data_IF_829686263783
#
_entry.id   IF_829686263783
#
_cell.length_a   1.000
_cell.length_b   1.000
_cell.length_c   1.000
_cell.angle_alpha   90.00
_cell.angle_beta   90.00
_cell.angle_gamma   90.00
#
_symmetry.space_group_name_H-M   'P 1'
#
loop_
_entity.id
_entity.type
_entity.pdbx_description
1 polymer ?
#
# COMPACT_ATOMS: atom_id res chain seq x y z
N UNK A 1 15.56 14.67 -12.22
CA UNK A 1 14.01 14.35 -11.58
C UNK A 1 14.36 13.14 -10.36
N UNK A 2 14.34 13.77 -9.06
CA UNK A 2 14.25 12.75 -8.23
C UNK A 2 12.98 11.73 -7.85
N UNK A 3 13.29 10.67 -7.97
CA UNK A 3 11.86 9.78 -7.63
C UNK A 3 12.18 8.69 -6.82
N UNK A 4 11.39 8.72 -5.31
CA UNK A 4 11.15 8.11 -4.68
C UNK A 4 10.21 6.94 -4.75
N UNK A 5 10.82 5.79 -4.39
CA UNK A 5 10.16 4.31 -4.23
C UNK A 5 10.08 3.29 -3.40
N UNK A 6 8.60 3.43 -2.80
CA UNK A 6 8.52 2.19 -2.02
C UNK A 6 8.23 1.23 -2.46
N UNK A 7 8.95 0.17 -2.23
CA UNK A 7 8.38 -1.57 -2.62
C UNK A 7 7.80 -1.62 -1.26
N UNK A 8 6.69 -2.47 -1.73
CA UNK A 8 5.37 -3.17 -0.41
C UNK A 8 5.47 -4.68 -1.11
N UNK A 9 5.70 -5.48 -0.20
CA UNK A 9 5.38 -7.19 -0.01
C UNK A 9 6.28 -7.78 -0.54
N UNK A 10 6.15 -9.05 -0.19
CA UNK A 10 7.47 -9.71 -0.43
C UNK A 10 7.27 -10.46 -1.69
N UNK A 11 6.00 -10.31 -2.17
CA UNK A 11 5.34 -10.71 -3.56
C UNK A 11 6.04 -9.98 -4.69
N UNK A 12 6.39 -8.73 -4.59
CA UNK A 12 6.49 -7.68 -5.31
C UNK A 12 8.03 -7.99 -5.47
N UNK A 13 8.65 -8.57 -4.72
CA UNK A 13 10.72 -8.63 -4.72
C UNK A 13 10.29 -10.18 -5.61
N UNK A 14 9.91 -11.53 -5.06
CA UNK A 14 10.15 -12.18 -5.18
C UNK A 14 9.83 -12.54 -6.56
N UNK A 15 8.59 -11.66 -7.23
CA UNK A 15 8.20 -12.15 -9.10
C UNK A 15 9.26 -11.63 -9.39
N UNK A 16 10.32 -10.87 -9.02
CA UNK A 16 10.71 -9.52 -10.03
C UNK A 16 10.50 -8.45 -10.41
N UNK A 17 8.97 -8.68 -9.84
CA UNK A 17 8.36 -7.45 -10.33
C UNK A 17 8.95 -5.67 -9.98
N UNK A 18 9.13 -5.49 -9.12
CA UNK A 18 9.53 -4.83 -8.23
C UNK A 18 11.52 -4.64 -9.06
N UNK A 19 11.95 -5.34 -9.63
CA UNK A 19 12.91 -4.59 -10.26
C UNK A 19 13.14 -3.99 -11.26
N UNK A 20 12.11 -4.51 -12.02
CA UNK A 20 11.02 -4.52 -13.50
C UNK A 20 10.66 -3.01 -13.22
N UNK A 21 10.18 -2.41 -12.52
CA UNK A 21 9.34 -1.47 -11.93
C UNK A 21 10.71 0.03 -11.60
N UNK A 22 11.61 -0.44 -11.18
CA UNK A 22 13.02 0.06 -10.36
C UNK A 22 13.70 0.88 -11.81
N UNK A 23 13.79 -0.58 -12.38
CA UNK A 23 14.75 -0.20 -13.66
C UNK A 23 14.10 0.21 -14.82
N UNK A 24 12.79 0.64 -15.07
CA UNK A 24 11.99 1.36 -15.69
C UNK A 24 12.09 2.96 -14.96
N UNK A 25 11.59 2.76 -14.01
CA UNK A 25 12.30 3.94 -13.06
C UNK A 25 13.16 4.92 -13.19
N UNK A 26 14.34 4.16 -12.95
CA UNK A 26 16.02 4.52 -13.74
C UNK A 26 16.29 5.66 -15.19
N UNK A 27 15.23 4.80 -16.08
CA UNK A 27 15.50 5.60 -17.29
C UNK A 27 15.33 6.45 -17.35
N UNK A 28 14.15 7.59 -16.56
CA UNK A 28 13.58 8.65 -16.21
C UNK A 28 13.86 9.27 -14.96
N UNK A 29 14.76 9.22 -14.10
CA UNK A 29 15.50 10.28 -13.36
C UNK A 29 16.27 9.17 -11.96
N UNK A 30 16.45 9.96 -11.41
CA UNK A 30 17.40 9.57 -10.21
C UNK A 30 16.72 8.60 -9.01
N UNK A 31 16.87 7.36 -8.77
CA UNK A 31 15.72 6.89 -8.31
C UNK A 31 16.13 6.30 -6.72
N UNK A 32 15.51 6.79 -5.65
CA UNK A 32 15.80 6.18 -4.42
C UNK A 32 15.22 5.18 -3.85
N UNK A 33 15.07 3.36 -4.07
CA UNK A 33 14.08 3.00 -3.52
C UNK A 33 14.31 2.62 -1.94
N UNK A 34 12.75 2.41 -1.05
CA UNK A 34 12.97 1.96 0.05
C UNK A 34 12.04 0.75 0.28
N UNK A 35 11.93 0.04 1.26
CA UNK A 35 11.08 -0.74 1.70
C UNK A 35 9.72 -0.75 2.77
N UNK A 36 8.58 -1.08 2.03
CA UNK A 36 7.51 -0.87 3.05
C UNK A 36 7.15 -1.89 3.43
N UNK A 37 7.12 -2.20 4.88
CA UNK A 37 6.79 -3.22 5.67
C UNK A 37 8.12 -4.49 6.02
N UNK A 38 7.59 -5.52 6.66
CA UNK A 38 8.85 -6.20 7.28
C UNK A 38 8.90 -7.60 6.54
N UNK A 39 7.74 -8.31 6.12
CA UNK A 39 8.29 -9.14 5.35
C UNK A 39 8.78 -9.14 4.13
N UNK A 40 8.97 -8.42 3.16
CA UNK A 40 9.78 -7.69 2.14
C UNK A 40 11.33 -7.66 2.42
N UNK A 41 12.00 -7.84 3.92
CA UNK A 41 13.10 -7.68 3.77
C UNK A 41 13.83 -8.41 3.45
N UNK A 42 13.36 -9.57 4.18
CA UNK A 42 13.82 -11.29 4.12
C UNK A 42 13.77 -11.37 2.21
N UNK A 43 12.78 -11.16 1.64
CA UNK A 43 12.83 -11.30 0.19
C UNK A 43 13.92 -10.48 -0.46
N UNK A 44 14.14 -9.03 0.14
CA UNK A 44 15.51 -8.27 -0.24
C UNK A 44 16.77 -8.89 -0.50
N UNK A 45 16.99 -9.00 0.62
CA UNK A 45 18.24 -9.99 1.22
C UNK A 45 18.42 -11.48 0.49
N UNK A 46 17.32 -12.04 0.30
CA UNK A 46 17.37 -13.18 -0.38
C UNK A 46 17.60 -13.26 -1.88
N UNK A 47 17.40 -11.81 -2.71
CA UNK A 47 17.96 -11.86 -3.60
C UNK A 47 19.28 -11.00 -3.81
N UNK A 48 19.56 -10.46 -2.71
CA UNK A 48 20.62 -9.70 -2.59
C UNK A 48 20.67 -8.55 -3.44
N UNK A 49 19.35 -7.79 -3.16
CA UNK A 49 19.24 -6.34 -3.39
C UNK A 49 18.98 -5.70 -2.93
N UNK A 50 19.87 -5.69 -1.51
CA UNK A 50 20.06 -4.43 -0.40
C UNK A 50 21.03 -3.39 -0.91
N UNK A 51 21.81 -3.61 -1.98
CA UNK A 51 22.55 -2.41 -2.62
C UNK A 51 21.51 -1.45 -3.12
N UNK A 52 20.18 -1.97 -3.96
CA UNK A 52 18.99 -1.26 -4.71
C UNK A 52 18.04 -0.59 -4.04
N UNK A 53 17.53 -1.68 -3.03
CA UNK A 53 16.28 -1.38 -1.77
C UNK A 53 16.97 -1.22 -0.20
N UNK A 54 16.73 0.41 0.12
CA UNK A 54 17.13 0.69 1.48
C UNK A 54 15.74 -0.63 2.10
N UNK A 55 16.72 -1.18 3.30
CA UNK A 55 15.99 -1.88 3.94
C UNK A 55 16.36 -1.50 5.61
N UNK A 56 17.06 -0.13 5.82
CA UNK A 56 17.71 0.11 7.22
C UNK A 56 16.22 0.67 7.85
N UNK A 57 15.52 1.06 7.48
CA UNK A 57 13.85 1.79 7.96
C UNK A 57 13.33 0.16 7.92
N UNK A 58 12.58 0.67 9.24
CA UNK A 58 11.51 -0.78 9.20
C UNK A 58 10.07 -0.26 9.75
N UNK A 59 9.76 0.68 8.28
CA UNK A 59 8.30 1.41 8.34
C UNK A 59 7.41 1.18 7.64
N UNK A 60 6.20 1.69 7.92
CA UNK A 60 4.92 0.98 7.21
C UNK A 60 5.01 1.63 5.94
N UNK A 61 4.56 1.06 4.66
CA UNK A 61 4.22 1.74 3.38
C UNK A 61 3.86 2.92 3.76
N UNK A 62 2.84 3.37 4.22
CA UNK A 62 1.86 4.97 4.67
C UNK A 62 3.47 5.89 5.74
N UNK A 63 3.70 5.36 6.20
CA UNK A 63 4.96 6.37 6.72
C UNK A 63 6.49 6.33 5.74
N UNK A 64 6.59 5.74 4.91
CA UNK A 64 7.91 5.47 4.02
C UNK A 64 7.64 6.29 2.72
N UNK A 65 6.18 6.50 2.31
CA UNK A 65 5.90 6.93 1.51
C UNK A 65 5.72 8.56 2.03
N UNK A 66 5.15 8.74 3.01
CA UNK A 66 4.73 10.25 3.66
C UNK A 66 6.21 10.57 3.68
N UNK A 67 7.46 10.22 4.09
CA UNK A 67 8.95 10.59 4.67
C UNK A 67 8.95 11.12 2.86
N UNK A 68 9.09 10.18 2.14
CA UNK A 68 9.20 10.60 0.47
C UNK A 68 8.30 12.11 0.11
N UNK A 69 7.37 11.97 0.25
CA UNK A 69 6.71 13.27 0.46
C UNK A 69 6.92 14.67 1.11
N UNK A 70 7.23 14.22 2.11
CA UNK A 70 8.05 15.47 3.06
C UNK A 70 9.68 15.98 2.69
N UNK A 71 10.12 14.77 2.16
CA UNK A 71 10.88 15.30 1.38
C UNK A 71 11.38 15.66 0.17
N UNK A 72 10.47 16.15 -0.60
CA UNK A 72 9.99 16.76 -1.49
C UNK A 72 10.64 16.43 -3.03
N UNK A 73 10.49 15.01 -2.84
CA UNK A 73 10.69 14.30 -4.01
C UNK A 73 9.91 14.71 -5.09
N UNK A 74 9.88 14.66 -6.44
CA UNK A 74 9.56 15.18 -7.62
C UNK A 74 8.31 14.33 -8.13
N UNK A 75 8.57 12.90 -7.90
CA UNK A 75 7.39 11.64 -7.89
C UNK A 75 7.60 10.84 -6.93
N UNK A 76 6.95 10.85 -6.30
CA UNK A 76 6.61 9.23 -5.44
C UNK A 76 6.00 7.79 -5.77
N UNK A 77 6.71 6.95 -5.86
CA UNK A 77 6.23 5.57 -6.17
C UNK A 77 5.75 4.66 -5.35
N UNK A 78 4.57 3.98 -5.20
CA UNK A 78 4.24 2.82 -4.85
C UNK A 78 4.95 1.50 -5.96
N UNK A 79 4.97 0.35 -5.35
CA UNK A 79 5.44 -0.40 -6.30
C UNK A 79 4.66 -1.71 -5.15
N UNK A 80 3.43 -2.02 -5.57
CA UNK A 80 3.07 -3.27 -4.83
C UNK A 80 2.83 -4.87 -5.67
N UNK A 81 2.74 -5.56 -5.09
CA UNK A 81 2.39 -6.63 -5.93
C UNK A 81 1.29 -7.81 -4.74
N UNK A 82 -0.17 -7.41 -4.97
CA UNK A 82 -1.33 -7.95 -4.47
C UNK A 82 -1.24 -9.44 -4.78
N UNK A 83 -1.85 -10.73 -4.55
CA UNK A 83 -2.13 -11.76 -4.55
C UNK A 83 -3.21 -11.79 -5.63
N UNK A 84 -4.15 -10.74 -5.84
CA UNK A 84 -5.01 -10.33 -6.68
C UNK A 84 -4.87 -9.02 -6.96
N UNK A 85 -5.29 -8.20 -8.36
CA UNK A 85 -5.48 -7.15 -8.52
C UNK A 85 -6.60 -6.41 -7.62
N UNK A 86 -7.46 -6.67 -7.22
CA UNK A 86 -8.72 -6.15 -6.10
C UNK A 86 -7.84 -6.01 -4.98
N UNK A 87 -6.82 -6.72 -4.10
CA UNK A 87 -6.47 -6.63 -3.46
C UNK A 87 -5.32 -5.54 -3.03
N UNK A 88 -4.62 -5.43 -4.23
CA UNK A 88 -3.50 -4.82 -4.54
C UNK A 88 -4.41 -3.37 -4.57
N UNK A 89 -5.12 -3.15 -5.38
CA UNK A 89 -5.92 -1.68 -5.60
C UNK A 89 -6.37 -1.51 -4.32
N UNK A 90 -7.42 -1.97 -3.18
CA UNK A 90 -7.92 -1.92 -1.79
C UNK A 90 -6.72 -1.68 -0.97
N UNK A 91 -5.28 -2.48 -1.10
CA UNK A 91 -4.23 -1.88 -0.21
C UNK A 91 -3.69 -0.21 -0.80
N UNK A 92 -3.70 -0.61 -1.59
CA UNK A 92 -3.52 1.63 -2.25
C UNK A 92 -4.12 2.42 -1.59
N UNK A 93 -5.65 2.13 -2.10
CA UNK A 93 -7.04 2.89 -1.57
C UNK A 93 -6.67 3.29 -0.44
N UNK A 94 -6.61 2.12 0.67
CA UNK A 94 -6.59 2.29 2.05
C UNK A 94 -5.47 2.94 2.97
N UNK A 95 -4.05 3.33 1.96
CA UNK A 95 -2.66 4.06 2.09
C UNK A 95 -2.80 5.44 1.68
N UNK A 96 -4.10 6.18 1.14
CA UNK A 96 -4.43 6.90 0.20
C UNK A 96 -4.65 8.14 1.48
N UNK A 97 -5.89 7.87 2.47
CA UNK A 97 -5.97 8.96 3.19
C UNK A 97 -5.29 9.16 4.26
N UNK A 98 -4.37 7.86 4.74
CA UNK A 98 -3.34 8.43 5.59
C UNK A 98 -1.92 9.65 4.85
N UNK A 99 -1.89 9.68 3.73
CA UNK A 99 -1.13 10.55 3.28
C UNK A 99 -1.41 11.77 3.05
N UNK A 100 -0.60 13.12 3.86
CA UNK A 100 -0.96 14.38 3.40
C UNK A 100 -0.01 14.88 1.90
N UNK A 101 -1.01 14.44 1.09
CA UNK A 101 -0.19 14.44 -0.67
C UNK A 101 -1.03 16.05 -0.87
N UNK A 102 0.30 16.67 -1.02
CA UNK A 102 0.84 18.24 -1.68
C UNK A 102 0.40 18.33 -3.01
N UNK A 103 1.56 18.45 -3.82
CA UNK A 103 1.97 18.97 -5.23
C UNK A 103 3.09 17.62 -5.50
N UNK A 104 3.60 17.08 -4.99
CA UNK A 104 3.98 15.71 -5.14
C UNK A 104 3.02 14.59 -5.77
N UNK A 105 3.13 14.26 -7.00
CA UNK A 105 2.34 13.49 -7.91
C UNK A 105 2.69 11.92 -7.01
N UNK A 106 1.61 10.99 -6.54
CA UNK A 106 2.20 9.64 -6.19
C UNK A 106 1.00 8.72 -7.24
N UNK A 107 2.40 8.38 -8.09
CA UNK A 107 2.20 6.97 -9.02
C UNK A 107 2.17 5.83 -7.94
N UNK A 108 1.07 4.74 -8.41
CA UNK A 108 1.07 3.77 -7.74
C UNK A 108 1.10 2.55 -8.65
N UNK A 109 1.83 1.55 -8.81
CA UNK A 109 2.12 0.08 -9.53
C UNK A 109 1.62 -0.99 -8.79
N UNK A 110 0.35 -1.97 -9.04
CA UNK A 110 0.29 -3.01 -9.10
C UNK A 110 0.29 -3.84 -10.25
N UNK A 111 1.29 -4.56 -9.86
CA UNK A 111 1.63 -5.96 -10.64
C UNK A 111 0.88 -6.45 -10.65
N UNK A 112 -0.06 -6.87 -10.19
CA UNK A 112 -1.35 -7.87 -10.53
C UNK A 112 -1.91 -7.36 -11.73
N UNK A 113 -1.56 -6.62 -12.24
CA UNK A 113 -2.27 -5.50 -13.71
C UNK A 113 -2.87 -3.87 -13.60
N UNK A 114 -2.69 -3.03 -12.92
CA UNK A 114 -3.21 -1.60 -12.98
C UNK A 114 -1.67 -1.39 -12.55
N UNK A 115 -2.29 0.39 -12.64
CA UNK A 115 -1.20 1.30 -12.60
C UNK A 115 -2.11 2.93 -12.73
N UNK A 116 -2.00 3.37 -11.61
CA UNK A 116 -2.57 4.83 -10.81
C UNK A 116 -1.58 6.09 -10.44
N UNK A 117 -2.38 7.22 -11.22
CA UNK A 117 -1.80 8.02 -10.34
C UNK A 117 -3.04 9.40 -9.36
N UNK A 118 -2.34 9.77 -8.16
CA UNK A 118 -2.64 11.14 -7.62
C UNK A 118 -2.23 12.45 -7.88
N UNK A 119 -2.69 13.13 -8.25
CA UNK A 119 -2.01 14.38 -8.39
C UNK A 119 -1.46 14.17 -9.94
N UNK A 120 -1.33 15.45 -10.58
CA UNK A 120 -1.13 15.65 -11.74
C UNK A 120 0.92 14.53 -12.27
N UNK A 121 0.22 13.35 -13.58
CA UNK A 121 1.93 12.95 -13.37
C UNK A 121 2.15 12.72 -14.66
N UNK A 122 2.83 13.45 -15.90
CA UNK A 122 3.27 13.67 -17.32
C UNK A 122 3.87 12.05 -17.53
N UNK A 123 4.48 11.08 -16.73
CA UNK A 123 5.20 10.37 -17.03
C UNK A 123 3.82 8.62 -16.47
N UNK A 124 2.82 9.10 -16.58
CA UNK A 124 1.70 8.24 -15.67
C UNK A 124 1.95 7.10 -17.04
N UNK A 125 1.68 7.98 -18.31
CA UNK A 125 1.17 6.92 -19.30
C UNK A 125 2.79 5.96 -19.86
N UNK A 126 3.62 6.97 -20.06
CA UNK A 126 5.23 6.33 -20.20
C UNK A 126 5.69 4.77 -19.54
N UNK A 127 4.99 5.41 -18.21
CA UNK A 127 5.52 4.22 -17.29
C UNK A 127 4.57 3.05 -17.49
N UNK A 128 3.09 3.02 -17.79
CA UNK A 128 2.18 2.12 -17.60
C UNK A 128 2.50 1.26 -19.33
N UNK A 129 2.86 1.89 -20.40
CA UNK A 129 3.64 1.58 -21.16
C UNK A 129 4.52 0.67 -21.33
N UNK A 130 5.53 1.28 -20.52
CA UNK A 130 6.68 0.51 -20.61
C UNK A 130 6.64 -1.24 -19.58
N UNK A 131 5.31 -0.79 -18.55
CA UNK A 131 5.26 -2.06 -18.08
C UNK A 131 3.68 -3.12 -18.62
N UNK A 132 3.86 -2.46 -19.36
CA UNK A 132 2.91 -2.71 -19.98
C UNK A 132 1.35 -3.26 -19.13
N UNK A 133 1.08 -2.28 -18.30
CA UNK A 133 -0.06 -2.15 -17.36
C UNK A 133 -1.44 -1.13 -18.33
N UNK A 134 -2.31 -1.79 -17.54
CA UNK A 134 -3.86 -0.91 -17.91
C UNK A 134 -3.33 0.78 -16.69
N UNK A 135 -4.08 1.26 -17.32
CA UNK A 135 -4.80 2.85 -16.18
C UNK A 135 -5.75 2.34 -15.61
N UNK A 136 -5.26 2.88 -14.25
CA UNK A 136 -7.00 2.55 -13.20
C UNK A 136 -6.82 3.98 -12.71
N UNK A 137 -8.07 3.99 -12.33
CA UNK A 137 -8.52 5.25 -11.66
C UNK A 137 -8.47 4.87 -10.03
N UNK A 138 -7.51 5.83 -9.29
CA UNK A 138 -7.72 5.41 -7.69
C UNK A 138 -8.83 6.08 -7.24
N UNK A 139 -9.32 5.42 -5.92
CA UNK A 139 -10.22 6.36 -5.15
C UNK A 139 -9.58 6.06 -3.72
N UNK A 140 -9.54 7.59 -2.77
CA UNK A 140 -9.75 6.83 -1.31
C UNK A 140 -10.75 6.40 -0.94
N UNK A 141 -10.13 5.00 0.06
CA UNK A 141 -11.44 4.54 0.99
C UNK A 141 -11.23 5.60 2.47
N UNK A 142 -12.12 5.35 2.75
CA UNK A 142 -12.47 6.21 3.71
C UNK A 142 -13.38 5.12 4.82
N UNK A 143 -12.27 4.30 5.09
CA UNK A 143 -12.57 2.94 6.24
C UNK A 143 -12.70 3.36 7.54
N UNK A 144 -12.43 4.68 7.99
CA UNK A 144 -12.84 4.86 9.64
C UNK A 144 -13.52 5.98 9.68
N UNK A 145 -15.08 5.99 10.20
CA UNK A 145 -15.72 7.58 10.35
C UNK A 145 -15.75 7.53 12.01
N UNK A 146 -14.88 8.53 12.32
CA UNK A 146 -15.37 9.19 14.19
C UNK A 146 -16.70 10.25 14.01
N UNK A 147 -17.20 10.20 15.11
CA UNK A 147 -18.34 10.65 14.82
C UNK A 147 -18.46 11.37 16.65
N UNK A 148 -17.72 12.24 17.60
CA UNK A 148 -17.73 12.33 18.68
C UNK A 148 -16.87 11.59 19.87
N UNK A 149 -17.33 10.50 20.45
CA UNK A 149 -16.71 9.37 21.42
C UNK A 149 -16.42 8.08 20.68
N UNK A 150 -17.46 8.21 19.24
CA UNK A 150 -17.88 6.92 18.39
C UNK A 150 -16.70 6.62 17.55
N UNK A 151 -16.22 5.54 16.80
CA UNK A 151 -15.55 5.24 15.83
C UNK A 151 -16.07 3.84 15.23
N UNK A 152 -16.18 4.11 14.04
CA UNK A 152 -17.08 2.66 12.96
C UNK A 152 -15.52 2.76 11.77
N UNK A 153 -15.24 1.55 11.96
CA UNK A 153 -14.17 1.13 10.91
C UNK A 153 -14.72 0.15 10.51
N UNK A 154 -14.64 -0.27 9.00
CA UNK A 154 -14.84 -1.07 7.88
C UNK A 154 -13.39 -1.87 7.90
N UNK A 155 -13.61 -3.29 7.64
CA UNK A 155 -12.26 -3.79 7.07
C UNK A 155 -12.84 -4.41 6.24
N UNK A 156 -12.27 -4.40 4.64
CA UNK A 156 -13.30 -4.95 3.40
C UNK A 156 -11.86 -5.79 3.18
N UNK A 157 -12.77 -6.77 1.76
CA UNK A 157 -10.99 -7.71 1.36
C UNK A 157 -10.90 -8.86 2.54
N UNK A 158 -11.50 -9.11 3.23
CA UNK A 158 -11.50 -10.86 4.02
C UNK A 158 -12.55 -11.76 4.03
N UNK A 159 -11.82 -12.82 3.34
CA UNK A 159 -12.33 -14.06 3.13
C UNK A 159 -13.08 -14.70 4.54
N UNK A 160 -14.50 -15.43 4.53
CA UNK A 160 -15.20 -16.09 5.22
C UNK A 160 -14.36 -17.38 5.76
N UNK A 161 -13.64 -17.41 7.32
CA UNK A 161 -12.73 -18.36 8.18
C UNK A 161 -11.55 -17.61 8.60
N UNK A 162 -10.98 -16.41 7.67
CA UNK A 162 -10.15 -16.01 8.35
C UNK A 162 -10.10 -15.81 9.79
N UNK A 163 -9.16 -15.27 10.35
CA UNK A 163 -8.80 -14.22 11.60
C UNK A 163 -9.05 -12.91 11.63
N UNK A 164 -9.82 -12.31 12.07
CA UNK A 164 -9.78 -10.80 12.60
C UNK A 164 -9.06 -10.82 13.81
N UNK A 165 -8.37 -9.68 13.80
CA UNK A 165 -7.01 -8.89 14.39
C UNK A 165 -6.72 -7.78 14.76
N UNK A 166 -7.01 -7.73 15.72
CA UNK A 166 -7.35 -6.07 16.65
C UNK A 166 -6.43 -5.73 17.35
N UNK A 167 -4.93 -4.83 17.09
CA UNK A 167 -3.94 -4.46 18.02
C UNK A 167 -2.96 -5.64 18.27
N UNK A 168 -3.23 -7.26 17.69
CA UNK A 168 -2.07 -8.38 17.97
C UNK A 168 -3.15 -9.06 18.59
N UNK A 169 -4.43 -8.70 18.88
CA UNK A 169 -5.11 -10.01 19.54
C UNK A 169 -6.28 -10.26 18.67
N UNK A 170 -6.17 -11.51 18.44
CA UNK A 170 -7.60 -12.61 17.61
C UNK A 170 -8.39 -12.22 18.32
N UNK A 171 -9.77 -10.87 17.80
CA UNK A 171 -10.98 -11.25 18.59
C UNK A 171 -12.11 -12.49 17.79
N UNK A 172 -11.82 -12.85 17.01
CA UNK A 172 -12.78 -13.52 16.43
C UNK A 172 -12.11 -14.03 14.92
N UNK A 173 -13.62 -14.78 13.89
CA UNK A 173 -13.40 -15.15 12.76
C UNK A 173 -14.22 -14.15 12.05
N UNK A 174 -13.87 -14.45 10.52
CA UNK A 174 -15.08 -13.70 9.38
C UNK A 174 -15.86 -14.66 9.37
N UNK A 175 -17.27 -14.61 9.05
CA UNK A 175 -18.44 -14.59 8.04
C UNK A 175 -18.91 -14.05 7.16
N UNK A 176 -18.21 -13.31 6.93
CA UNK A 176 -18.32 -12.04 5.26
C UNK A 176 -17.34 -11.55 5.64
N UNK A 177 -17.79 -11.20 3.93
CA UNK A 177 -16.52 -10.47 3.06
C UNK A 177 -16.07 -9.09 3.62
N UNK A 178 -17.01 -8.83 4.88
CA UNK A 178 -17.23 -7.17 5.21
C UNK A 178 -17.10 -7.33 7.33
N UNK A 179 -16.35 -6.62 7.84
CA UNK A 179 -16.29 -6.58 9.05
C UNK A 179 -16.06 -5.53 9.66
N UNK A 180 -17.23 -4.88 10.26
CA UNK A 180 -17.64 -3.69 11.17
C UNK A 180 -17.71 -3.66 12.52
N UNK A 181 -16.10 -3.10 12.98
CA UNK A 181 -15.25 -2.46 14.21
C UNK A 181 -16.19 -1.13 14.77
N UNK A 182 -17.28 -1.32 15.77
CA UNK A 182 -17.90 -0.06 16.31
C UNK A 182 -17.10 0.00 17.60
N UNK A 183 -16.52 1.31 17.92
CA UNK A 183 -15.61 1.86 19.32
C UNK A 183 -16.74 2.93 19.86
N UNK A 184 -17.09 3.01 21.33
CA UNK A 184 -17.10 4.11 22.19
C UNK A 184 -16.52 4.18 23.18
N UNK A 185 -16.00 5.11 23.41
CA UNK A 185 -15.46 5.83 24.25
C UNK A 185 -13.97 4.50 24.15
N UNK A 186 -13.10 4.38 23.28
CA UNK A 186 -11.91 3.67 23.17
C UNK A 186 -12.66 1.93 22.94
N UNK A 187 -13.58 1.75 23.32
CA UNK A 187 -13.99 0.30 23.75
C UNK A 187 -14.62 -0.44 22.55
N UNK A 188 -14.53 -1.57 21.99
CA UNK A 188 -14.92 -2.20 21.19
C UNK A 188 -16.45 -2.69 22.09
N UNK A 189 -17.45 -1.58 21.05
CA UNK A 189 -19.04 -1.94 21.34
C UNK A 189 -19.74 -3.04 20.54
N UNK A 190 -19.04 -2.81 19.38
CA UNK A 190 -20.21 -4.66 18.53
C UNK A 190 -19.01 -4.45 17.37
N UNK A 191 -19.16 -5.58 16.83
CA UNK A 191 -18.50 -5.93 15.83
C UNK A 191 -19.46 -6.97 14.73
N UNK A 192 -19.53 -6.80 13.64
CA UNK A 192 -20.54 -7.16 13.30
C UNK A 192 -19.59 -7.79 11.64
N UNK A 193 -19.99 -9.32 10.86
CA UNK A 193 -19.34 -10.20 10.32
C UNK A 193 -18.41 -10.75 10.62
N UNK A 194 -18.35 -11.10 11.95
CA UNK A 194 -17.52 -12.32 12.56
C UNK A 194 -17.92 -12.45 14.09
N UNK A 195 -17.68 -14.07 13.77
CA UNK A 195 -18.11 -14.92 14.83
C UNK A 195 -16.71 -14.34 16.13
N UNK A 196 -16.83 -13.54 16.97
CA UNK A 196 -16.84 -13.35 17.96
C UNK A 196 -16.03 -14.70 19.19
N UNK A 197 -14.90 -14.73 19.68
CA UNK A 197 -14.13 -15.85 20.48
C UNK A 197 -14.65 -15.43 22.12
#
# INVERSE_FOLDING_TARGET
MRIGVVVHGAEAIDSGFALKAIRTLERLGDVSVSLGGTMGRVAVIDHSLEDLIDITHRERPSTALQRLIDDEYDLVVLVNHGKMLESGIRFAELLLPKLSIKETPLLIIEGAGAIGCIGICDLLEQVASSLQLPLYHLSPRITAEETGNRLVRRISGVHPGELIQINGVIIGRAVDQEIIVTTENKKITRVSGCEIK
#
